data_IF_830549449418
#
_entry.id   IF_830549449418
#
_cell.length_a   1.000
_cell.length_b   1.000
_cell.length_c   1.000
_cell.angle_alpha   90.00
_cell.angle_beta   90.00
_cell.angle_gamma   90.00
#
_symmetry.space_group_name_H-M   'P 1'
#
loop_
_entity.id
_entity.type
_entity.pdbx_description
1 polymer ?
2 non-polymer ?
3 non-polymer ?
4 non-polymer ?
5 water ?
#
# COMPACT_ATOMS: atom_id res chain seq x y z
N UNK A 1 6.42 -17.29 -4.48
CA UNK A 1 6.81 -15.85 -4.28
C UNK A 1 7.24 -15.54 -2.85
N UNK A 2 7.97 -14.43 -2.66
CA UNK A 2 8.56 -14.20 -1.35
C UNK A 2 7.51 -13.76 -0.34
N UNK A 3 7.76 -14.07 0.93
CA UNK A 3 6.98 -13.54 2.04
C UNK A 3 7.95 -13.05 3.10
N UNK A 4 7.47 -12.22 4.03
CA UNK A 4 8.26 -11.84 5.19
C UNK A 4 8.29 -13.05 6.10
N UNK A 5 9.47 -13.41 6.60
CA UNK A 5 9.66 -14.59 7.48
C UNK A 5 9.78 -14.22 8.95
N UNK A 6 9.07 -13.18 9.34
CA UNK A 6 9.10 -12.67 10.71
C UNK A 6 7.73 -12.02 10.93
N UNK A 7 7.36 -11.86 12.19
CA UNK A 7 6.02 -11.38 12.56
C UNK A 7 5.92 -9.87 12.82
N UNK A 8 7.04 -9.26 13.21
CA UNK A 8 7.09 -7.82 13.45
C UNK A 8 7.70 -7.12 12.25
N UNK A 9 6.86 -6.35 11.58
CA UNK A 9 7.23 -5.63 10.37
C UNK A 9 7.20 -4.15 10.64
N UNK A 10 8.19 -3.45 10.11
CA UNK A 10 8.26 -2.01 10.28
C UNK A 10 7.97 -1.29 8.96
N UNK A 11 7.42 -0.09 9.09
CA UNK A 11 7.30 0.83 7.96
C UNK A 11 7.74 2.23 8.35
N UNK A 12 8.12 3.00 7.34
CA UNK A 12 8.54 4.37 7.55
C UNK A 12 7.96 5.21 6.43
N UNK A 13 7.46 6.40 6.76
CA UNK A 13 6.99 7.29 5.71
C UNK A 13 8.16 8.19 5.33
N UNK A 14 8.68 7.96 4.13
CA UNK A 14 9.86 8.67 3.64
C UNK A 14 9.61 10.16 3.50
N UNK A 15 8.46 10.50 2.93
CA UNK A 15 8.07 11.89 2.67
C UNK A 15 6.56 11.97 2.54
N UNK A 16 6.03 13.18 2.62
CA UNK A 16 4.59 13.38 2.66
C UNK A 16 4.08 14.14 1.45
N UNK A 17 3.02 13.64 0.85
CA UNK A 17 2.35 14.38 -0.21
C UNK A 17 1.82 15.71 0.32
N UNK A 18 1.99 16.80 -0.46
CA UNK A 18 1.38 18.09 -0.08
C UNK A 18 -0.14 18.17 -0.33
N UNK A 19 -0.70 17.12 -0.93
CA UNK A 19 -2.13 17.02 -1.23
C UNK A 19 -2.99 16.88 0.01
N UNK A 20 -2.38 16.37 1.09
CA UNK A 20 -3.10 16.01 2.31
C UNK A 20 -2.46 16.60 3.56
N UNK A 21 -3.26 16.64 4.63
CA UNK A 21 -2.75 16.98 5.95
C UNK A 21 -1.84 15.86 6.40
N UNK A 22 -0.76 16.19 7.08
CA UNK A 22 0.18 15.14 7.55
C UNK A 22 -0.48 14.03 8.39
N UNK A 23 -1.30 14.44 9.36
CA UNK A 23 -1.99 13.49 10.23
C UNK A 23 -2.91 12.54 9.43
N UNK A 24 -3.45 13.02 8.32
CA UNK A 24 -4.34 12.23 7.46
C UNK A 24 -3.55 11.20 6.61
N UNK A 25 -2.32 11.57 6.22
CA UNK A 25 -1.43 10.62 5.53
C UNK A 25 -1.04 9.50 6.54
N UNK A 26 -0.58 9.90 7.72
CA UNK A 26 -0.30 8.92 8.80
C UNK A 26 -1.47 7.98 9.05
N UNK A 27 -2.66 8.53 9.21
CA UNK A 27 -3.82 7.72 9.57
C UNK A 27 -4.26 6.77 8.45
N UNK A 28 -4.24 7.27 7.21
CA UNK A 28 -4.57 6.45 6.02
C UNK A 28 -3.63 5.24 5.93
N UNK A 29 -2.33 5.49 6.09
CA UNK A 29 -1.32 4.42 5.98
C UNK A 29 -1.48 3.43 7.14
N UNK A 30 -1.70 3.96 8.34
CA UNK A 30 -1.94 3.12 9.53
C UNK A 30 -3.15 2.21 9.35
N UNK A 31 -4.28 2.80 8.95
CA UNK A 31 -5.50 2.03 8.72
C UNK A 31 -5.32 0.96 7.64
N UNK A 32 -4.54 1.27 6.60
CA UNK A 32 -4.29 0.31 5.51
C UNK A 32 -3.47 -0.90 6.00
N UNK A 33 -2.45 -0.64 6.83
CA UNK A 33 -1.69 -1.74 7.43
C UNK A 33 -2.62 -2.58 8.31
N UNK A 34 -3.50 -1.92 9.06
CA UNK A 34 -4.42 -2.61 9.98
C UNK A 34 -5.37 -3.56 9.25
N UNK A 35 -5.77 -3.21 8.03
CA UNK A 35 -6.60 -4.11 7.20
C UNK A 35 -5.93 -5.50 7.08
N UNK A 36 -4.61 -5.50 6.91
CA UNK A 36 -3.87 -6.76 6.72
C UNK A 36 -3.50 -7.46 8.03
N UNK A 37 -3.17 -6.68 9.05
CA UNK A 37 -2.92 -7.29 10.36
C UNK A 37 -4.20 -7.89 10.99
N UNK A 38 -5.38 -7.42 10.57
CA UNK A 38 -6.68 -7.97 11.02
C UNK A 38 -6.87 -9.44 10.63
N UNK A 39 -6.17 -9.89 9.58
CA UNK A 39 -6.43 -11.21 8.97
C UNK A 39 -5.16 -12.07 8.87
N UNK A 40 -4.10 -11.64 9.54
CA UNK A 40 -2.85 -12.40 9.57
C UNK A 40 -2.26 -12.31 10.98
N UNK A 41 -1.18 -13.06 11.24
CA UNK A 41 -0.45 -12.88 12.52
C UNK A 41 0.49 -11.69 12.57
N UNK A 42 0.53 -10.86 11.51
CA UNK A 42 1.54 -9.83 11.40
C UNK A 42 1.26 -8.65 12.33
N UNK A 43 2.33 -7.98 12.77
CA UNK A 43 2.23 -6.73 13.53
C UNK A 43 3.04 -5.67 12.82
N UNK A 44 2.46 -4.47 12.64
CA UNK A 44 3.12 -3.36 11.94
C UNK A 44 3.39 -2.19 12.88
N UNK A 45 4.56 -1.57 12.73
CA UNK A 45 4.96 -0.42 13.55
C UNK A 45 5.65 0.59 12.66
N UNK A 46 5.28 1.84 12.86
CA UNK A 46 5.85 2.97 12.14
C UNK A 46 7.13 3.35 12.87
N UNK A 47 8.22 3.50 12.13
CA UNK A 47 9.48 3.94 12.73
C UNK A 47 9.82 5.26 12.07
N UNK A 48 10.60 6.09 12.74
CA UNK A 48 10.84 7.44 12.24
C UNK A 48 12.22 7.68 11.64
N UNK A 49 13.12 6.74 11.86
CA UNK A 49 14.49 6.88 11.39
C UNK A 49 15.00 5.50 11.10
N UNK A 50 15.98 5.42 10.20
CA UNK A 50 16.63 4.16 9.91
C UNK A 50 15.88 3.32 8.91
N UNK A 51 16.38 2.11 8.70
CA UNK A 51 15.88 1.20 7.67
C UNK A 51 14.58 0.53 8.12
N UNK A 52 13.52 0.70 7.34
CA UNK A 52 12.26 0.02 7.62
C UNK A 52 12.12 -1.14 6.67
N UNK A 53 11.27 -2.11 7.00
CA UNK A 53 10.95 -3.15 6.02
C UNK A 53 10.24 -2.54 4.81
N UNK A 54 9.25 -1.69 5.06
CA UNK A 54 8.41 -1.12 4.00
C UNK A 54 8.58 0.40 4.02
N UNK A 55 9.25 0.93 3.02
CA UNK A 55 9.38 2.39 2.91
C UNK A 55 8.26 2.92 2.03
N UNK A 56 7.52 3.90 2.55
CA UNK A 56 6.39 4.51 1.84
C UNK A 56 6.88 5.83 1.26
N UNK A 57 6.85 5.95 -0.07
CA UNK A 57 7.40 7.11 -0.79
C UNK A 57 6.33 7.76 -1.68
N UNK A 58 6.31 9.10 -1.72
CA UNK A 58 5.60 9.81 -2.79
C UNK A 58 6.63 10.39 -3.72
N UNK A 59 6.44 10.17 -5.02
CA UNK A 59 7.42 10.61 -6.03
C UNK A 59 6.72 10.78 -7.36
N UNK A 60 7.29 11.60 -8.25
CA UNK A 60 6.72 11.74 -9.60
C UNK A 60 7.75 11.35 -10.66
N UNK A 61 7.24 10.96 -11.83
CA UNK A 61 8.08 10.62 -12.99
C UNK A 61 9.16 9.61 -12.65
N UNK A 62 10.37 9.87 -13.14
CA UNK A 62 11.50 9.01 -12.86
C UNK A 62 11.97 9.26 -11.43
N UNK A 63 12.11 8.19 -10.66
CA UNK A 63 12.36 8.32 -9.22
C UNK A 63 13.31 7.27 -8.69
N UNK A 64 14.16 6.75 -9.57
CA UNK A 64 15.32 6.02 -9.12
C UNK A 64 15.18 4.52 -9.10
N UNK A 65 14.02 4.02 -9.45
CA UNK A 65 13.90 2.60 -9.60
C UNK A 65 13.69 2.49 -11.08
N UNK A 66 13.43 1.33 -11.62
CA UNK A 66 13.45 1.40 -13.09
C UNK A 66 12.00 1.55 -13.59
N UNK A 67 11.13 2.08 -12.72
CA UNK A 67 9.69 2.08 -12.96
C UNK A 67 9.04 3.48 -12.91
N UNK A 68 9.31 4.28 -13.93
CA UNK A 68 8.85 5.68 -13.93
C UNK A 68 7.33 5.83 -13.84
N UNK A 69 6.90 6.87 -13.13
CA UNK A 69 5.50 7.26 -13.12
C UNK A 69 5.18 8.13 -14.36
N UNK A 70 3.89 8.25 -14.64
CA UNK A 70 3.38 8.70 -15.93
C UNK A 70 2.50 9.95 -15.85
N UNK A 71 2.67 10.78 -14.83
CA UNK A 71 1.81 11.95 -14.70
C UNK A 71 0.45 11.60 -14.16
N UNK A 72 -0.47 12.55 -14.19
CA UNK A 72 -1.77 12.36 -13.61
C UNK A 72 -2.51 11.23 -14.34
N UNK A 73 -3.15 10.36 -13.58
CA UNK A 73 -3.93 9.26 -14.13
C UNK A 73 -3.03 8.07 -14.43
N UNK A 74 -3.58 7.05 -15.07
CA UNK A 74 -2.78 5.87 -15.39
C UNK A 74 -2.28 5.18 -14.13
N UNK A 75 -0.97 4.97 -14.06
CA UNK A 75 -0.37 4.31 -12.89
C UNK A 75 -0.48 5.23 -11.68
N UNK A 76 -1.15 4.75 -10.63
CA UNK A 76 -1.31 5.52 -9.38
C UNK A 76 -0.23 5.23 -8.35
N UNK A 77 0.24 3.99 -8.33
CA UNK A 77 1.19 3.56 -7.32
C UNK A 77 1.76 2.21 -7.73
N UNK A 78 2.92 1.84 -7.19
CA UNK A 78 3.38 0.45 -7.34
C UNK A 78 4.15 0.03 -6.09
N UNK A 79 4.29 -1.28 -5.88
CA UNK A 79 5.04 -1.74 -4.70
C UNK A 79 5.85 -2.98 -5.06
N UNK A 80 6.87 -3.23 -4.25
CA UNK A 80 7.74 -4.36 -4.44
C UNK A 80 7.46 -5.42 -3.41
N UNK A 81 7.54 -6.69 -3.85
CA UNK A 81 7.32 -7.81 -2.95
C UNK A 81 8.38 -7.92 -1.87
N UNK A 82 8.12 -8.74 -0.83
CA UNK A 82 9.06 -8.87 0.29
C UNK A 82 10.49 -9.18 -0.15
N UNK A 83 11.43 -8.59 0.56
CA UNK A 83 12.82 -8.77 0.23
C UNK A 83 13.64 -7.65 0.83
N UNK A 84 14.96 -7.78 0.69
CA UNK A 84 15.89 -6.80 1.21
C UNK A 84 15.88 -5.52 0.36
N UNK A 85 16.46 -4.46 0.90
CA UNK A 85 16.59 -3.21 0.14
C UNK A 85 15.24 -2.61 -0.20
N UNK A 86 14.99 -2.42 -1.49
CA UNK A 86 13.74 -1.86 -2.02
C UNK A 86 12.54 -2.82 -1.84
N UNK A 87 12.84 -4.08 -1.51
CA UNK A 87 11.78 -5.05 -1.28
C UNK A 87 10.80 -4.50 -0.26
N UNK A 88 9.51 -4.71 -0.52
CA UNK A 88 8.48 -4.22 0.37
C UNK A 88 8.05 -2.79 0.15
N UNK A 89 8.84 -1.99 -0.57
CA UNK A 89 8.58 -0.56 -0.60
C UNK A 89 7.38 -0.22 -1.47
N UNK A 90 6.65 0.81 -1.07
CA UNK A 90 5.46 1.21 -1.78
C UNK A 90 5.62 2.66 -2.23
N UNK A 91 5.45 2.87 -3.52
CA UNK A 91 5.61 4.20 -4.12
C UNK A 91 4.29 4.73 -4.67
N UNK A 92 3.98 5.97 -4.32
CA UNK A 92 2.72 6.60 -4.72
C UNK A 92 3.03 7.75 -5.66
N UNK A 93 2.38 7.77 -6.82
CA UNK A 93 2.60 8.80 -7.84
C UNK A 93 2.13 10.16 -7.31
N UNK A 94 3.08 11.05 -7.06
CA UNK A 94 2.74 12.40 -6.60
C UNK A 94 1.92 13.22 -7.64
N UNK A 95 2.00 12.83 -8.90
CA UNK A 95 1.14 13.47 -9.91
C UNK A 95 -0.35 13.15 -9.77
N UNK A 96 -0.73 12.18 -8.91
CA UNK A 96 -2.13 12.03 -8.51
C UNK A 96 -2.47 13.04 -7.42
N UNK A 97 -3.76 13.26 -7.20
CA UNK A 97 -4.18 14.10 -6.09
C UNK A 97 -4.77 13.20 -5.02
N UNK A 98 -3.97 12.98 -3.97
CA UNK A 98 -4.33 12.07 -2.88
C UNK A 98 -5.32 12.70 -1.89
N UNK A 99 -6.34 11.92 -1.50
CA UNK A 99 -7.35 12.40 -0.54
C UNK A 99 -7.79 11.35 0.51
N UNK A 100 -8.52 11.84 1.51
CA UNK A 100 -9.18 11.01 2.52
C UNK A 100 -10.60 10.63 2.10
N UNK A 101 -11.04 11.11 0.94
CA UNK A 101 -12.43 10.92 0.54
C UNK A 101 -12.58 10.37 -0.88
N UNK A 102 -13.73 10.61 -1.50
CA UNK A 102 -13.99 10.13 -2.85
C UNK A 102 -13.38 10.99 -3.94
N UNK A 103 -12.95 12.20 -3.57
CA UNK A 103 -12.29 13.12 -4.50
C UNK A 103 -10.91 12.60 -4.85
N UNK A 104 -10.40 12.98 -6.02
CA UNK A 104 -9.10 12.50 -6.49
C UNK A 104 -8.92 11.00 -6.31
N UNK A 105 -7.75 10.62 -5.82
CA UNK A 105 -7.47 9.21 -5.58
C UNK A 105 -7.33 9.01 -4.09
N UNK A 106 -8.14 8.11 -3.54
CA UNK A 106 -8.13 7.83 -2.11
C UNK A 106 -6.84 7.10 -1.69
N UNK A 107 -6.04 7.76 -0.86
CA UNK A 107 -4.80 7.19 -0.36
C UNK A 107 -5.02 5.85 0.37
N UNK A 108 -5.97 5.80 1.30
CA UNK A 108 -6.23 4.55 2.07
C UNK A 108 -6.47 3.33 1.17
N UNK A 109 -7.41 3.43 0.21
CA UNK A 109 -7.76 2.25 -0.61
C UNK A 109 -6.59 1.83 -1.48
N UNK A 110 -5.89 2.83 -2.04
CA UNK A 110 -4.73 2.56 -2.86
C UNK A 110 -3.65 1.89 -2.01
N UNK A 111 -3.46 2.38 -0.79
CA UNK A 111 -2.43 1.83 0.12
C UNK A 111 -2.76 0.40 0.53
N UNK A 112 -4.04 0.10 0.74
CA UNK A 112 -4.42 -1.28 1.06
C UNK A 112 -3.89 -2.24 -0.02
N UNK A 113 -4.14 -1.88 -1.28
CA UNK A 113 -3.73 -2.68 -2.44
C UNK A 113 -2.21 -2.76 -2.51
N UNK A 114 -1.53 -1.61 -2.39
CA UNK A 114 -0.06 -1.57 -2.43
C UNK A 114 0.57 -2.39 -1.33
N UNK A 115 0.09 -2.22 -0.10
CA UNK A 115 0.57 -3.05 1.01
C UNK A 115 0.32 -4.54 0.77
N UNK A 116 -0.78 -4.89 0.09
CA UNK A 116 -0.96 -6.29 -0.37
C UNK A 116 0.26 -6.79 -1.14
N UNK A 117 0.73 -5.97 -2.08
CA UNK A 117 1.95 -6.28 -2.83
C UNK A 117 3.16 -6.33 -1.91
N UNK A 118 3.29 -5.35 -1.02
CA UNK A 118 4.42 -5.31 -0.07
C UNK A 118 4.52 -6.61 0.76
N UNK A 119 3.39 -7.27 0.93
CA UNK A 119 3.29 -8.50 1.73
C UNK A 119 3.46 -9.78 0.88
N UNK A 120 3.47 -9.63 -0.44
CA UNK A 120 3.64 -10.78 -1.36
C UNK A 120 2.47 -11.13 -2.26
N UNK A 121 1.35 -10.42 -2.13
CA UNK A 121 0.19 -10.70 -3.01
C UNK A 121 0.32 -10.15 -4.43
N UNK A 122 -0.24 -10.88 -5.38
CA UNK A 122 -0.28 -10.44 -6.77
C UNK A 122 -1.67 -9.91 -7.06
N UNK A 123 -1.99 -9.73 -8.33
CA UNK A 123 -3.30 -9.20 -8.68
C UNK A 123 -4.37 -10.29 -8.76
N UNK A 124 -5.61 -9.90 -8.45
CA UNK A 124 -6.76 -10.80 -8.52
C UNK A 124 -7.58 -10.49 -9.77
N UNK A 125 -8.23 -11.50 -10.33
CA UNK A 125 -9.12 -11.28 -11.47
C UNK A 125 -10.55 -10.95 -11.03
N UNK A 126 -10.80 -11.02 -9.72
CA UNK A 126 -12.13 -10.77 -9.14
C UNK A 126 -12.33 -9.27 -8.90
N UNK A 127 -13.29 -8.63 -9.62
CA UNK A 127 -13.56 -7.20 -9.48
C UNK A 127 -13.83 -6.79 -8.04
N UNK A 128 -14.28 -7.72 -7.21
CA UNK A 128 -14.62 -7.40 -5.82
C UNK A 128 -13.41 -7.28 -4.90
N UNK A 129 -12.28 -7.85 -5.34
CA UNK A 129 -11.08 -7.91 -4.53
C UNK A 129 -10.34 -6.58 -4.53
N UNK A 130 -9.79 -6.19 -3.38
CA UNK A 130 -8.97 -4.99 -3.36
C UNK A 130 -7.72 -5.13 -4.25
N UNK A 131 -7.24 -6.37 -4.42
CA UNK A 131 -6.11 -6.67 -5.31
C UNK A 131 -6.44 -6.71 -6.82
N UNK A 132 -7.71 -6.50 -7.17
CA UNK A 132 -8.10 -6.31 -8.57
C UNK A 132 -7.40 -5.06 -9.11
N UNK A 133 -6.62 -5.19 -10.21
CA UNK A 133 -5.76 -4.09 -10.63
C UNK A 133 -6.44 -2.99 -11.43
N UNK A 134 -7.53 -2.47 -10.89
CA UNK A 134 -8.21 -1.30 -11.43
C UNK A 134 -8.76 -0.50 -10.25
N UNK A 135 -8.49 0.80 -10.23
CA UNK A 135 -8.98 1.63 -9.13
C UNK A 135 -10.47 1.96 -9.32
N UNK A 136 -11.27 1.65 -8.31
CA UNK A 136 -12.67 2.07 -8.24
C UNK A 136 -12.98 2.46 -6.80
N UNK A 137 -13.29 3.73 -6.59
CA UNK A 137 -13.59 4.19 -5.25
C UNK A 137 -14.73 3.40 -4.59
N UNK A 138 -14.52 2.99 -3.35
CA UNK A 138 -15.60 2.52 -2.48
C UNK A 138 -15.50 3.23 -1.14
N UNK A 139 -16.65 3.40 -0.49
CA UNK A 139 -16.70 4.08 0.79
C UNK A 139 -15.75 3.46 1.80
N UNK A 140 -14.77 4.25 2.20
CA UNK A 140 -13.67 3.74 2.99
C UNK A 140 -14.04 3.47 4.45
N UNK A 141 -15.11 4.12 4.91
CA UNK A 141 -15.62 3.92 6.26
C UNK A 141 -16.12 2.51 6.51
N UNK A 142 -16.56 1.84 5.45
CA UNK A 142 -17.09 0.49 5.55
C UNK A 142 -16.41 -0.46 4.57
N UNK A 143 -15.15 -0.20 4.26
CA UNK A 143 -14.39 -1.06 3.34
C UNK A 143 -14.22 -2.47 3.94
N UNK A 144 -14.27 -3.50 3.09
CA UNK A 144 -13.92 -4.88 3.50
C UNK A 144 -13.10 -5.61 2.44
N UNK A 145 -12.12 -6.41 2.89
CA UNK A 145 -11.43 -7.33 1.99
C UNK A 145 -12.48 -8.28 1.43
N UNK A 146 -12.29 -8.72 0.20
CA UNK A 146 -13.15 -9.73 -0.38
C UNK A 146 -12.66 -11.08 0.13
N UNK A 147 -13.47 -12.12 -0.08
CA UNK A 147 -13.10 -13.49 0.29
C UNK A 147 -11.82 -13.90 -0.44
N UNK A 148 -11.68 -13.43 -1.68
CA UNK A 148 -10.51 -13.69 -2.50
C UNK A 148 -9.23 -13.09 -1.89
N UNK A 149 -9.34 -11.86 -1.38
CA UNK A 149 -8.19 -11.21 -0.73
C UNK A 149 -7.80 -11.99 0.52
N UNK A 150 -8.81 -12.37 1.30
CA UNK A 150 -8.58 -13.11 2.55
C UNK A 150 -7.92 -14.48 2.32
N UNK A 151 -8.45 -15.25 1.36
CA UNK A 151 -7.84 -16.52 0.91
C UNK A 151 -6.40 -16.32 0.46
N UNK A 152 -6.17 -15.28 -0.34
CA UNK A 152 -4.85 -14.98 -0.86
C UNK A 152 -3.85 -14.71 0.24
N UNK A 153 -4.18 -13.79 1.16
CA UNK A 153 -3.24 -13.43 2.21
C UNK A 153 -3.08 -14.56 3.24
N UNK A 154 -4.15 -15.32 3.47
CA UNK A 154 -4.06 -16.45 4.41
C UNK A 154 -3.30 -17.66 3.84
N UNK A 155 -3.22 -17.74 2.52
CA UNK A 155 -2.33 -18.72 1.86
C UNK A 155 -0.84 -18.35 1.99
N UNK A 156 -0.56 -17.08 2.30
CA UNK A 156 0.82 -16.63 2.48
C UNK A 156 1.27 -16.53 3.94
N UNK A 157 0.33 -16.25 4.85
CA UNK A 157 0.60 -16.05 6.28
C UNK A 157 -0.50 -16.76 7.09
N UNK A 158 -0.16 -17.19 8.29
CA UNK A 158 -1.16 -17.70 9.23
C UNK A 158 -1.89 -18.98 8.85
X LIG B 1 -1.23 -3.55 -8.06
X LIG C 1 8.87 3.38 -7.79
X LIG D 1 12.36 -2.23 1.99
X LIG E 1 -0.13 15.27 -5.71
X LIG F 1 0.06 8.45 -12.73
X LIG G 1 -1.81 2.07 -10.27
X LIG G 1 -2.93 1.20 -10.57
X LIG G 1 -3.90 1.86 -11.41
X LIG G 1 -2.39 -0.09 -11.25
X LIG G 1 -0.99 -0.51 -11.09
X LIG G 1 -0.89 -1.43 -9.89
X LIG G 1 -1.58 -2.44 -9.83
X LIG G 1 -0.05 -1.06 -8.92
X LIG G 1 0.07 -1.84 -7.77
X LIG G 1 -3.33 -0.94 -11.96
X LIG G 1 -2.66 -1.56 -13.19
X LIG G 1 -2.35 -0.54 -14.14
X LIG G 1 -3.67 0.82 -9.19
X LIG G 1 -2.95 0.88 -7.99
X LIG G 1 -3.58 0.58 -6.79
X LIG G 1 -4.93 0.22 -6.77
X LIG G 1 -5.65 0.16 -7.97
X LIG G 1 -5.03 0.47 -9.18
X LIG G 1 -5.50 -0.06 -5.54
X LIG G 1 -6.89 -0.17 -5.28
#
# INVERSE_FOLDING_TARGET
GPVWRKHYITYRINNYTPDMNREDVDYAIRKAFQVWSNVTPLKFSKINTGMADILVVFARGAHGDDHAFDGKGGILAHAFGPGSGIGGDAHFDEDEFWTTHSGGTNLFLTAVHEIGHSLGLGHSSDPKAVMFPTYKYVDINTFRLSADDIRGIQSLYG
ZN ZN
ZN ZN
CA CA
CA CA
CA CA
NHK O4 S1 O3 N2 C10 C9 O1 N1 O2 C8 C6 O6 C3 C5 C7 C4 C2 C1 O5 C11
#
